data_IF_449849221224
#
_entry.id   IF_449849221224
#
_cell.length_a   1.000
_cell.length_b   1.000
_cell.length_c   1.000
_cell.angle_alpha   90.00
_cell.angle_beta   90.00
_cell.angle_gamma   90.00
#
_symmetry.space_group_name_H-M   'P 1'
#
loop_
_entity.id
_entity.type
_entity.pdbx_description
1 polymer ?
#
# COMPACT_ATOMS: atom_id res chain seq x y z
N UNK A 1 -5.05 -46.44 59.03
CA UNK A 1 -5.05 -44.99 59.52
C UNK A 1 -4.61 -43.91 58.65
N UNK A 2 -4.72 -43.57 58.34
CA UNK A 2 -5.00 -41.66 57.64
C UNK A 2 -3.57 -40.91 57.33
N UNK A 3 -3.07 -40.72 56.36
CA UNK A 3 -2.77 -39.21 56.01
C UNK A 3 -1.97 -39.46 54.73
N UNK A 4 -2.94 -38.36 53.87
CA UNK A 4 -2.47 -37.89 52.49
C UNK A 4 -1.75 -37.20 52.55
N UNK A 5 -0.81 -36.86 51.81
CA UNK A 5 0.22 -35.28 51.74
C UNK A 5 -0.02 -34.90 50.42
N UNK A 6 -0.84 -34.22 49.81
CA UNK A 6 -1.21 -33.50 48.67
C UNK A 6 0.26 -32.21 48.85
N UNK A 7 1.13 -32.45 47.50
CA UNK A 7 1.73 -31.18 47.14
C UNK A 7 1.30 -30.72 45.74
N UNK A 8 0.71 -29.42 46.35
CA UNK A 8 0.71 -28.28 45.47
C UNK A 8 1.17 -27.36 45.00
N UNK A 9 1.77 -26.60 43.27
CA UNK A 9 2.88 -26.14 42.84
C UNK A 9 3.19 -24.87 43.22
N UNK A 10 3.97 -24.35 43.29
CA UNK A 10 5.01 -23.90 43.51
C UNK A 10 4.96 -22.54 42.52
N UNK A 11 4.25 -21.59 42.28
CA UNK A 11 4.39 -20.62 41.12
C UNK A 11 5.41 -19.73 41.38
N UNK A 12 6.39 -19.44 40.18
CA UNK A 12 7.31 -18.38 40.33
C UNK A 12 6.44 -17.54 39.71
N UNK A 13 6.45 -16.08 40.16
CA UNK A 13 6.19 -14.77 39.10
C UNK A 13 7.58 -14.65 38.52
N UNK A 14 7.51 -14.49 37.32
CA UNK A 14 8.43 -13.34 36.12
C UNK A 14 9.27 -12.67 36.96
N UNK A 15 10.29 -12.13 36.90
CA UNK A 15 10.69 -10.85 37.31
C UNK A 15 10.53 -9.60 36.03
N UNK A 16 9.50 -8.20 36.41
CA UNK A 16 9.74 -7.24 35.66
C UNK A 16 11.08 -6.81 35.76
N UNK A 17 11.84 -6.71 34.53
CA UNK A 17 13.27 -5.66 34.18
C UNK A 17 12.99 -4.26 33.54
N UNK A 18 13.01 -3.16 34.50
CA UNK A 18 12.99 -2.05 33.63
C UNK A 18 13.98 -1.53 33.95
N UNK A 19 14.49 -2.13 32.40
CA UNK A 19 15.90 -1.58 31.55
C UNK A 19 15.77 -0.80 30.37
N UNK A 20 15.79 0.49 31.03
CA UNK A 20 16.43 1.83 29.66
C UNK A 20 17.55 0.87 28.99
N UNK A 21 17.22 1.17 27.66
CA UNK A 21 18.08 1.49 26.83
C UNK A 21 17.49 2.58 26.15
N UNK A 22 18.45 3.88 26.45
CA UNK A 22 18.53 4.95 25.13
C UNK A 22 19.69 5.08 24.04
N UNK A 23 18.97 5.75 23.16
CA UNK A 23 19.81 6.05 22.00
C UNK A 23 20.03 5.40 20.79
N UNK A 24 19.59 5.54 19.73
CA UNK A 24 19.91 5.80 18.40
C UNK A 24 18.40 6.82 17.81
N UNK A 25 18.42 7.46 16.94
CA UNK A 25 19.40 8.58 16.79
C UNK A 25 18.63 9.35 15.05
N UNK A 26 18.16 10.23 15.17
CA UNK A 26 17.69 11.00 13.82
C UNK A 26 16.88 10.56 12.66
N UNK A 27 15.95 11.07 12.99
CA UNK A 27 15.27 11.40 11.64
C UNK A 27 13.94 11.95 12.02
N UNK A 28 14.28 12.96 13.10
CA UNK A 28 13.25 14.14 13.42
C UNK A 28 13.22 15.77 12.93
N UNK A 29 13.85 16.17 11.90
CA UNK A 29 14.03 17.79 11.87
C UNK A 29 13.02 17.76 10.20
N UNK A 30 11.89 18.31 10.29
CA UNK A 30 11.02 19.08 9.77
C UNK A 30 9.79 18.98 9.92
N UNK A 31 9.02 19.33 11.19
CA UNK A 31 7.40 20.21 11.49
C UNK A 31 7.35 19.99 12.86
N UNK A 32 7.83 21.62 13.13
CA UNK A 32 7.69 21.89 14.28
C UNK A 32 8.30 23.45 14.94
N UNK A 33 7.86 24.50 13.99
CA UNK A 33 7.95 26.12 13.97
C UNK A 33 6.79 26.46 13.91
N UNK A 34 5.74 26.28 14.05
CA UNK A 34 5.67 27.62 15.33
C UNK A 34 4.41 26.93 16.10
N UNK A 35 4.35 27.52 17.24
CA UNK A 35 3.40 27.58 18.34
C UNK A 35 4.26 27.49 19.80
N UNK A 36 4.53 28.43 20.92
CA UNK A 36 4.67 29.04 21.99
C UNK A 36 5.27 30.23 21.91
N UNK A 37 4.27 31.09 22.49
CA UNK A 37 3.89 32.17 23.41
C UNK A 37 5.01 32.69 23.93
N UNK A 38 4.98 34.04 24.35
CA UNK A 38 5.03 35.31 24.60
C UNK A 38 4.06 36.09 24.64
N UNK A 39 3.15 36.21 25.63
CA UNK A 39 2.49 37.28 25.97
C UNK A 39 2.61 38.89 26.65
N UNK A 40 2.03 39.75 25.86
CA UNK A 40 1.96 41.18 26.35
C UNK A 40 0.47 41.64 26.04
N UNK A 41 0.19 42.05 26.78
CA UNK A 41 -1.21 42.50 27.24
C UNK A 41 -1.99 43.26 26.22
N UNK A 42 -3.28 43.44 26.55
CA UNK A 42 -4.12 44.31 26.37
C UNK A 42 -4.10 45.45 25.07
N UNK A 43 -4.98 45.48 24.19
CA UNK A 43 -6.08 46.67 23.84
C UNK A 43 -7.36 45.98 23.03
N UNK A 44 -8.34 46.45 23.59
CA UNK A 44 -9.54 46.14 22.80
C UNK A 44 -9.54 47.11 21.29
N UNK A 45 -9.86 45.94 20.54
CA UNK A 45 -10.19 46.62 19.12
C UNK A 45 -11.16 45.64 18.20
N UNK A 46 -12.58 45.64 18.70
CA UNK A 46 -13.30 45.43 16.80
C UNK A 46 -13.03 44.18 16.22
N UNK A 47 -13.77 42.85 16.69
CA UNK A 47 -13.97 42.30 15.96
C UNK A 47 -14.57 42.33 14.07
N UNK A 48 -13.76 42.41 13.20
CA UNK A 48 -14.32 42.13 11.92
C UNK A 48 -14.91 40.57 11.95
N UNK A 49 -16.14 41.14 11.40
CA UNK A 49 -16.85 39.90 11.05
C UNK A 49 -16.66 38.31 10.16
N UNK A 50 -16.32 37.51 10.81
CA UNK A 50 -16.73 36.42 10.32
C UNK A 50 -16.85 36.39 8.59
N UNK A 51 -15.92 35.77 7.50
CA UNK A 51 -16.70 35.37 6.44
C UNK A 51 -17.45 34.86 6.69
N UNK A 52 -19.16 34.79 6.44
CA UNK A 52 -19.44 33.60 6.00
C UNK A 52 -19.51 32.74 4.86
N UNK A 53 -19.56 31.52 5.77
CA UNK A 53 -19.69 30.29 5.06
C UNK A 53 -20.20 30.36 3.30
N UNK A 54 -19.11 30.71 2.49
CA UNK A 54 -19.79 30.58 0.89
C UNK A 54 -20.43 29.16 0.73
N UNK A 55 -21.32 29.19 0.41
CA UNK A 55 -22.13 28.58 -0.18
C UNK A 55 -22.12 27.66 -1.24
N UNK A 56 -21.15 26.50 -1.01
CA UNK A 56 -20.75 25.47 -2.11
C UNK A 56 -21.77 25.13 -2.78
N UNK A 57 -22.42 25.62 -4.13
CA UNK A 57 -23.38 25.65 -4.76
C UNK A 57 -22.41 24.48 -5.71
N UNK A 58 -23.09 23.39 -6.36
CA UNK A 58 -23.34 22.31 -6.78
C UNK A 58 -22.52 22.32 -7.99
N UNK A 59 -21.13 22.34 -8.24
CA UNK A 59 -20.41 22.77 -9.44
C UNK A 59 -20.54 21.71 -10.11
N UNK A 60 -20.43 20.67 -10.88
CA UNK A 60 -20.45 19.37 -11.46
C UNK A 60 -18.62 19.71 -11.68
N UNK A 61 -17.86 18.58 -11.27
CA UNK A 61 -16.74 18.21 -10.75
C UNK A 61 -16.33 17.91 -12.45
N UNK A 62 -16.03 18.86 -13.32
CA UNK A 62 -15.13 18.82 -14.41
C UNK A 62 -14.21 17.42 -14.12
N UNK A 63 -13.77 16.60 -14.63
CA UNK A 63 -12.97 15.59 -14.85
C UNK A 63 -11.44 16.38 -15.36
N UNK A 64 -10.93 17.29 -13.96
CA UNK A 64 -9.33 17.52 -14.48
C UNK A 64 -9.03 16.17 -15.43
N UNK A 65 -8.40 17.10 -16.66
CA UNK A 65 -7.84 15.88 -17.48
C UNK A 65 -6.73 15.13 -16.51
N UNK A 66 -6.62 13.92 -16.52
CA UNK A 66 -5.37 13.39 -15.53
C UNK A 66 -4.24 13.46 -16.56
N UNK A 67 -3.46 14.34 -16.67
CA UNK A 67 -2.27 14.28 -17.38
C UNK A 67 -1.64 13.17 -17.26
N UNK A 68 -1.47 12.33 -18.49
CA UNK A 68 -1.28 10.93 -18.74
C UNK A 68 0.37 10.93 -18.60
N UNK A 69 0.61 10.91 -17.50
CA UNK A 69 2.33 11.37 -17.17
C UNK A 69 2.87 10.05 -18.18
N UNK A 70 4.00 10.74 -19.04
CA UNK A 70 4.94 9.88 -19.57
C UNK A 70 6.13 9.97 -19.09
N UNK A 71 6.32 8.06 -18.67
CA UNK A 71 7.55 8.08 -17.78
C UNK A 71 8.64 8.37 -18.62
N UNK A 72 9.91 8.97 -18.26
CA UNK A 72 10.86 9.42 -19.22
C UNK A 72 11.87 8.25 -19.25
N UNK A 73 12.72 8.10 -20.35
CA UNK A 73 13.78 7.01 -20.74
C UNK A 73 14.66 6.41 -19.36
N UNK A 74 15.07 7.33 -18.50
CA UNK A 74 15.87 7.27 -17.19
C UNK A 74 14.86 6.73 -16.01
N UNK A 75 13.75 6.31 -16.27
CA UNK A 75 12.67 5.39 -15.76
C UNK A 75 12.76 4.15 -16.27
N UNK A 76 12.60 3.97 -17.67
CA UNK A 76 12.61 2.54 -18.35
C UNK A 76 13.84 1.94 -18.07
N UNK A 77 15.12 2.95 -17.76
CA UNK A 77 16.05 2.20 -17.36
C UNK A 77 16.65 1.81 -16.16
N UNK A 78 16.01 2.44 -15.09
CA UNK A 78 15.95 1.98 -13.74
C UNK A 78 14.92 0.93 -13.88
N UNK A 79 13.97 0.89 -14.40
CA UNK A 79 12.81 -0.10 -14.21
C UNK A 79 13.54 -1.76 -14.74
N UNK A 80 14.36 -1.65 -15.74
CA UNK A 80 15.06 -2.78 -16.32
C UNK A 80 16.29 -3.21 -15.26
N UNK A 81 16.86 -2.19 -15.12
CA UNK A 81 17.95 -2.37 -14.16
C UNK A 81 17.87 -3.14 -13.04
N UNK A 82 17.10 -2.45 -12.31
CA UNK A 82 16.56 -3.15 -11.03
C UNK A 82 15.24 -3.74 -11.09
N UNK A 83 14.90 -4.19 -12.10
CA UNK A 83 13.04 -4.99 -12.16
C UNK A 83 12.06 -4.73 -11.41
N UNK A 84 11.97 -3.65 -11.63
CA UNK A 84 11.09 -2.70 -10.66
C UNK A 84 10.07 -2.52 -12.10
N UNK A 85 8.60 -2.59 -12.30
CA UNK A 85 7.88 -2.44 -13.22
C UNK A 85 6.96 -1.19 -12.71
N UNK A 86 6.10 -0.80 -13.86
CA UNK A 86 4.96 0.73 -13.64
C UNK A 86 3.89 -0.39 -13.03
N UNK A 87 2.96 0.56 -11.93
CA UNK A 87 1.67 0.34 -11.46
C UNK A 87 0.86 -0.25 -12.35
N UNK A 88 0.76 -0.17 -13.45
CA UNK A 88 0.14 -1.00 -14.64
C UNK A 88 -0.02 -2.38 -14.49
N UNK A 89 1.03 -2.63 -14.17
CA UNK A 89 1.18 -4.08 -13.97
C UNK A 89 0.27 -5.00 -12.67
N UNK A 90 -0.23 -4.21 -11.70
CA UNK A 90 -1.06 -4.04 -10.68
C UNK A 90 -2.63 -5.00 -10.90
N UNK A 91 -3.14 -6.01 -10.79
CA UNK A 91 -4.69 -6.88 -11.15
C UNK A 91 -4.87 -6.29 -9.53
N UNK A 92 -6.44 -6.39 -9.89
CA UNK A 92 -7.42 -6.76 -8.92
C UNK A 92 -6.97 -8.67 -8.26
N UNK A 93 -7.12 -8.87 -6.73
CA UNK A 93 -6.37 -10.01 -6.54
C UNK A 93 -7.97 -11.45 -6.71
N UNK A 94 -7.77 -11.90 -8.04
CA UNK A 94 -9.10 -13.10 -8.26
C UNK A 94 -8.31 -13.73 -7.04
N UNK A 95 -9.94 -14.10 -6.96
CA UNK A 95 -10.38 -15.03 -5.89
C UNK A 95 -9.88 -15.02 -4.48
N UNK A 96 -10.12 -13.44 -3.81
CA UNK A 96 -10.04 -12.83 -2.54
C UNK A 96 -11.54 -11.90 -2.50
N UNK A 97 -12.16 -12.97 -2.07
CA UNK A 97 -13.97 -12.25 -1.78
C UNK A 97 -14.16 -11.91 -0.64
N UNK A 98 -14.66 -11.21 0.42
CA UNK A 98 -14.71 -10.66 1.20
C UNK A 98 -16.00 -10.08 0.86
N UNK A 99 -17.09 -11.23 1.43
CA UNK A 99 -18.00 -11.55 1.98
C UNK A 99 -18.58 -11.68 3.13
N UNK A 100 -19.31 -10.68 3.50
CA UNK A 100 -19.81 -9.00 2.91
C UNK A 100 -18.28 -8.68 3.29
N UNK A 101 -18.42 -7.00 2.17
CA UNK A 101 -17.07 -6.09 3.04
C UNK A 101 -17.53 -4.55 2.79
N UNK A 102 -18.31 -4.79 4.08
CA UNK A 102 -18.58 -3.92 4.49
C UNK A 102 -17.64 -2.24 4.23
N UNK A 103 -16.35 -2.33 4.37
CA UNK A 103 -15.28 -1.49 4.25
C UNK A 103 -14.77 -1.06 2.63
N UNK A 104 -15.47 -1.85 1.75
CA UNK A 104 -15.32 -1.49 0.45
C UNK A 104 -13.64 -1.72 -0.16
N UNK A 105 -13.33 -2.83 0.66
CA UNK A 105 -11.38 -2.78 0.41
C UNK A 105 -11.40 -3.48 -0.77
N UNK A 106 -10.62 -2.50 -1.40
CA UNK A 106 -9.66 -2.90 -3.01
C UNK A 106 -8.42 -3.96 -2.44
N UNK A 107 -8.49 -4.68 -3.37
CA UNK A 107 -7.09 -5.48 -3.55
C UNK A 107 -6.51 -5.55 -4.75
N UNK A 108 -5.34 -5.15 -5.29
CA UNK A 108 -5.08 -4.90 -6.18
C UNK A 108 -3.12 -5.91 -5.68
N UNK A 109 -3.02 -6.73 -6.31
CA UNK A 109 -1.36 -7.19 -6.66
C UNK A 109 -0.75 -7.50 -7.69
N UNK A 110 0.59 -7.96 -7.77
CA UNK A 110 1.79 -8.14 -8.88
C UNK A 110 2.46 -9.31 -8.12
N UNK A 111 2.87 -9.97 -9.11
CA UNK A 111 3.95 -11.06 -8.52
C UNK A 111 5.23 -10.45 -8.76
N UNK A 112 5.39 -8.91 -9.89
CA UNK A 112 6.82 -8.09 -9.68
C UNK A 112 6.20 -7.02 -8.72
N UNK A 113 7.69 -6.69 -8.20
CA UNK A 113 7.76 -5.60 -7.49
C UNK A 113 7.16 -4.11 -8.45
N UNK A 114 6.72 -3.10 -7.77
CA UNK A 114 6.16 -2.00 -8.96
C UNK A 114 5.93 -1.24 -7.66
N UNK A 115 6.44 -0.06 -8.70
CA UNK A 115 6.04 1.65 -8.14
C UNK A 115 5.04 2.28 -7.73
N UNK A 116 4.32 2.91 -6.73
CA UNK A 116 2.93 3.20 -6.60
C UNK A 116 2.62 4.18 -7.20
N UNK A 117 1.19 4.35 -7.42
CA UNK A 117 0.94 5.12 -8.13
C UNK A 117 1.02 6.30 -8.14
N UNK A 118 1.40 6.93 -6.55
CA UNK A 118 1.37 8.33 -6.36
C UNK A 118 3.35 8.94 -6.44
N UNK A 119 3.94 7.81 -6.56
CA UNK A 119 5.19 8.37 -6.84
C UNK A 119 5.53 8.75 -8.15
N UNK A 120 4.37 8.23 -9.25
CA UNK A 120 4.54 7.94 -10.73
C UNK A 120 4.84 10.02 -11.08
N UNK A 121 3.85 10.43 -10.71
CA UNK A 121 3.83 12.24 -11.14
C UNK A 121 5.49 12.67 -10.55
N UNK A 122 5.98 12.17 -9.85
CA UNK A 122 7.72 12.69 -10.12
C UNK A 122 8.76 11.93 -10.80
N UNK A 123 8.21 10.84 -11.59
CA UNK A 123 8.95 9.81 -13.13
C UNK A 123 8.14 10.30 -13.94
N UNK A 124 7.88 11.52 -14.17
CA UNK A 124 7.58 12.01 -15.58
C UNK A 124 8.62 11.50 -16.66
N UNK A 125 8.51 12.38 -17.65
CA UNK A 125 9.17 12.44 -18.60
C UNK A 125 10.37 13.36 -18.93
N UNK A 126 10.59 14.53 -18.29
CA UNK A 126 11.63 15.22 -17.60
C UNK A 126 12.30 15.05 -16.67
N UNK A 127 13.44 14.35 -15.90
CA UNK A 127 13.88 14.27 -14.70
C UNK A 127 13.80 15.21 -13.69
N UNK A 128 12.56 14.82 -12.17
CA UNK A 128 12.88 16.14 -11.52
C UNK A 128 13.88 15.69 -10.01
N UNK A 129 13.90 16.95 -9.92
CA UNK A 129 15.27 17.21 -8.55
C UNK A 129 14.92 16.06 -7.55
N UNK A 130 13.59 15.35 -7.58
CA UNK A 130 13.11 14.46 -6.48
C UNK A 130 13.30 12.69 -7.42
N UNK A 131 13.56 12.66 -8.15
CA UNK A 131 13.50 11.37 -9.26
C UNK A 131 14.37 10.49 -8.99
N UNK A 132 16.17 11.20 -8.25
CA UNK A 132 16.68 10.02 -7.67
C UNK A 132 16.84 9.69 -6.46
N UNK A 133 16.17 10.70 -5.61
CA UNK A 133 15.99 10.27 -4.00
C UNK A 133 14.80 9.29 -3.97
N UNK A 134 14.18 9.02 -5.36
CA UNK A 134 12.66 7.90 -5.15
C UNK A 134 13.39 6.89 -6.06
N UNK A 135 14.24 6.82 -6.87
CA UNK A 135 15.06 5.58 -7.18
C UNK A 135 15.80 4.80 -6.12
N UNK A 136 16.91 6.19 -5.11
CA UNK A 136 17.32 5.27 -3.89
C UNK A 136 16.05 4.62 -3.40
N UNK A 137 15.16 5.39 -2.88
CA UNK A 137 14.14 4.58 -2.16
C UNK A 137 13.84 3.07 -2.35
N UNK A 138 13.64 3.25 -3.59
CA UNK A 138 12.81 1.59 -4.58
C UNK A 138 14.25 1.00 -4.27
N UNK A 139 15.43 1.22 -4.79
CA UNK A 139 16.89 0.71 -4.60
C UNK A 139 16.72 0.04 -3.13
N UNK A 140 16.83 0.24 -2.08
CA UNK A 140 16.56 0.72 -0.58
C UNK A 140 15.99 -0.30 -0.09
N UNK A 141 14.51 -0.82 -1.15
CA UNK A 141 13.09 -1.15 -0.66
C UNK A 141 13.31 -3.15 -1.58
N UNK A 142 14.18 -2.73 -2.19
CA UNK A 142 14.42 -3.97 -3.06
C UNK A 142 15.07 -5.20 -2.02
N UNK A 143 15.68 -5.27 -0.83
CA UNK A 143 15.39 -5.92 0.36
C UNK A 143 14.38 -6.59 0.53
N UNK A 144 13.10 -6.29 0.37
CA UNK A 144 11.90 -7.16 1.03
C UNK A 144 11.43 -7.52 0.08
N UNK A 145 10.89 -8.91 0.33
CA UNK A 145 10.12 -9.34 -0.55
C UNK A 145 8.68 -9.00 -0.61
N UNK A 146 8.14 -8.81 0.34
CA UNK A 146 6.98 -8.00 0.52
C UNK A 146 7.08 -6.52 0.37
N UNK A 147 6.54 -5.57 -0.60
CA UNK A 147 6.23 -4.53 -0.46
C UNK A 147 4.52 -4.45 -0.71
N UNK A 148 4.18 -3.19 0.14
CA UNK A 148 2.57 -3.22 0.12
C UNK A 148 2.07 -1.70 0.70
N UNK A 149 1.32 -1.29 0.00
CA UNK A 149 0.87 0.41 0.42
C UNK A 149 -0.49 0.37 0.81
N UNK A 150 -1.00 0.99 1.46
CA UNK A 150 -2.66 1.36 1.85
C UNK A 150 -2.94 2.45 1.86
N UNK A 151 -3.86 2.96 0.89
CA UNK A 151 -4.49 4.15 0.47
C UNK A 151 -5.95 4.38 1.11
N UNK A 152 -6.38 5.56 1.52
CA UNK A 152 -8.21 5.73 1.25
C UNK A 152 -8.51 6.38 -0.02
N UNK A 153 -9.93 6.35 -0.41
CA UNK A 153 -10.20 6.86 -1.60
C UNK A 153 -10.60 8.30 -0.98
N UNK A 154 -10.39 9.39 -1.49
CA UNK A 154 -10.64 10.38 -0.91
C UNK A 154 -11.93 11.14 -0.74
N UNK A 155 -12.71 10.46 -0.57
CA UNK A 155 -14.56 10.49 -0.47
C UNK A 155 -14.53 11.51 0.99
N UNK A 156 -13.90 11.46 2.07
CA UNK A 156 -14.35 12.05 2.88
C UNK A 156 -13.28 13.27 3.55
N UNK A 157 -13.43 13.72 4.97
CA UNK A 157 -12.13 14.86 5.14
C UNK A 157 -11.13 14.04 5.45
N UNK A 158 -9.59 14.73 5.25
CA UNK A 158 -8.45 13.84 5.06
C UNK A 158 -8.24 12.96 6.74
N UNK A 159 -8.50 13.19 7.48
CA UNK A 159 -8.33 12.84 9.09
C UNK A 159 -9.13 11.51 9.03
N UNK A 160 -10.06 11.17 8.81
CA UNK A 160 -10.66 9.56 8.47
C UNK A 160 -9.70 9.27 7.23
N UNK A 161 -9.63 9.77 6.27
CA UNK A 161 -9.04 8.92 5.42
C UNK A 161 -7.61 8.47 5.82
N UNK A 162 -7.23 8.96 6.16
CA UNK A 162 -5.41 8.69 7.07
C UNK A 162 -5.46 8.12 8.40
N UNK A 163 -6.61 7.83 8.92
CA UNK A 163 -6.99 7.11 10.09
C UNK A 163 -7.29 5.62 9.89
N UNK A 164 -8.19 5.78 9.05
CA UNK A 164 -9.05 4.46 7.95
C UNK A 164 -7.62 3.61 7.34
N UNK A 165 -6.80 4.09 6.45
CA UNK A 165 -5.24 3.76 5.99
C UNK A 165 -4.43 2.93 7.17
N UNK A 166 -4.26 4.13 8.27
CA UNK A 166 -3.60 3.63 8.99
C UNK A 166 -4.02 2.42 9.91
N UNK A 167 -5.19 2.36 10.13
CA UNK A 167 -5.73 1.08 10.79
C UNK A 167 -5.93 -0.16 10.37
N UNK A 168 -6.08 -0.09 9.03
CA UNK A 168 -5.99 -1.08 7.88
C UNK A 168 -4.71 -1.29 7.57
N UNK A 169 -3.85 -0.61 8.09
CA UNK A 169 -2.18 -0.98 7.50
C UNK A 169 -1.64 -1.62 9.04
N UNK A 170 -2.61 -1.49 10.16
CA UNK A 170 -1.86 -2.48 11.35
C UNK A 170 -2.45 -3.40 11.51
N UNK A 171 -4.04 -3.63 10.78
CA UNK A 171 -4.58 -5.08 10.63
C UNK A 171 -3.78 -5.56 9.90
N UNK A 172 -3.72 -5.31 8.93
CA UNK A 172 -2.84 -5.93 7.87
C UNK A 172 -1.49 -6.11 8.45
N UNK A 173 -0.70 -5.66 9.08
CA UNK A 173 0.64 -6.53 9.70
C UNK A 173 0.41 -7.00 10.67
N UNK A 174 -0.65 -7.38 11.26
CA UNK A 174 -1.16 -8.05 12.30
C UNK A 174 -1.56 -9.54 11.64
N UNK A 175 -2.50 -9.57 10.68
CA UNK A 175 -3.09 -10.48 9.98
C UNK A 175 -1.40 -11.29 9.17
N UNK A 176 -0.37 -10.38 8.61
CA UNK A 176 0.56 -11.15 8.40
C UNK A 176 1.32 -12.08 9.59
N UNK A 177 1.76 -10.92 10.93
CA UNK A 177 2.37 -11.80 12.02
C UNK A 177 1.34 -13.20 12.74
N UNK A 178 0.22 -12.98 12.60
CA UNK A 178 -0.52 -14.10 12.53
C UNK A 178 -0.62 -15.11 11.52
N UNK A 179 -0.02 -15.43 11.29
CA UNK A 179 0.55 -16.34 9.87
C UNK A 179 1.78 -16.94 9.45
N UNK A 180 2.73 -16.37 10.68
CA UNK A 180 4.02 -16.47 10.69
C UNK A 180 4.86 -15.83 9.69
N UNK A 181 4.49 -14.58 9.04
CA UNK A 181 5.53 -13.66 8.16
C UNK A 181 5.99 -12.51 8.95
N UNK A 182 6.86 -11.92 8.64
CA UNK A 182 7.57 -10.99 9.14
C UNK A 182 6.82 -9.51 8.61
N UNK A 183 7.40 -8.31 9.00
CA UNK A 183 6.75 -7.03 8.11
C UNK A 183 6.78 -6.66 6.82
N UNK A 184 8.04 -7.78 6.58
CA UNK A 184 8.50 -7.50 4.92
C UNK A 184 8.20 -8.57 3.89
N UNK A 185 7.10 -9.52 4.75
CA UNK A 185 6.70 -10.81 3.70
C UNK A 185 7.56 -12.09 4.57
N UNK A 186 8.58 -12.20 4.84
CA UNK A 186 9.58 -13.21 4.61
C UNK A 186 8.69 -13.76 5.76
N UNK A 187 8.43 -15.28 5.75
CA UNK A 187 8.36 -16.45 6.70
C UNK A 187 9.06 -16.56 7.98
N UNK A 188 8.88 -16.56 9.22
CA UNK A 188 9.64 -16.65 10.22
C UNK A 188 9.67 -17.99 11.11
N UNK A 189 8.56 -19.07 10.33
CA UNK A 189 8.50 -20.45 11.07
C UNK A 189 9.28 -21.57 9.80
N UNK A 190 10.55 -22.17 10.18
CA UNK A 190 11.25 -22.76 9.21
C UNK A 190 10.22 -23.98 8.45
N UNK A 191 9.37 -24.77 9.04
CA UNK A 191 8.60 -26.04 8.34
C UNK A 191 7.68 -25.41 7.52
N UNK A 192 7.73 -24.22 6.49
CA UNK A 192 6.50 -24.00 5.63
C UNK A 192 7.34 -24.54 4.06
N UNK A 193 6.60 -25.21 3.00
CA UNK A 193 7.74 -25.15 1.88
C UNK A 193 7.73 -23.63 1.18
N UNK A 194 7.17 -22.42 1.74
CA UNK A 194 6.53 -21.04 1.42
C UNK A 194 7.82 -20.67 2.14
N UNK A 195 9.09 -19.64 1.90
CA UNK A 195 10.09 -18.99 1.93
C UNK A 195 9.58 -17.67 2.11
N UNK A 196 8.83 -16.93 1.41
CA UNK A 196 8.32 -15.60 1.38
C UNK A 196 7.21 -15.35 0.79
N UNK A 197 6.39 -14.04 0.80
CA UNK A 197 5.48 -13.84 -0.17
C UNK A 197 6.10 -12.55 -0.82
N UNK A 198 6.62 -12.37 -2.55
CA UNK A 198 6.91 -11.76 -3.15
C UNK A 198 6.37 -11.14 -4.01
N UNK A 199 6.26 -9.61 -4.20
CA UNK A 199 6.11 -8.76 -4.78
C UNK A 199 5.37 -7.29 -4.70
N UNK A 200 4.29 -7.06 -5.25
CA UNK A 200 3.73 -5.83 -4.76
C UNK A 200 2.09 -5.82 -3.87
N UNK A 201 1.88 -5.22 -3.57
CA UNK A 201 0.16 -5.02 -2.43
C UNK A 201 -0.35 -3.92 -2.36
N UNK A 202 -1.59 -3.81 -2.94
CA UNK A 202 -2.26 -2.41 -2.89
C UNK A 202 -3.59 -2.37 -2.44
N UNK A 203 -3.31 -1.97 -1.27
CA UNK A 203 -4.81 -2.04 -0.24
C UNK A 203 -5.45 -0.80 -0.68
N UNK A 204 -6.66 -0.84 -1.02
CA UNK A 204 -7.32 0.47 -1.02
C UNK A 204 -8.90 0.47 -0.18
N UNK A 205 -8.86 1.28 0.94
CA UNK A 205 -10.16 1.69 1.59
C UNK A 205 -10.55 2.55 0.96
N UNK A 206 -11.90 1.89 0.89
CA UNK A 206 -13.03 2.94 -0.03
C UNK A 206 -14.01 3.38 0.46
N UNK A 207 -14.28 2.75 2.07
CA UNK A 207 -15.15 3.85 3.16
C UNK A 207 -14.25 4.26 4.28
N UNK A 208 -13.40 4.98 4.08
CA UNK A 208 -12.74 5.33 5.30
C UNK A 208 -13.63 5.74 6.75
N UNK A 209 -14.79 6.26 6.68
CA UNK A 209 -15.41 6.58 7.82
C UNK A 209 -15.89 5.08 8.20
N UNK A 210 -16.51 4.27 7.75
CA UNK A 210 -16.12 2.94 8.47
C UNK A 210 -15.30 2.12 8.72
N UNK A 211 -13.87 2.19 8.23
CA UNK A 211 -12.90 2.08 8.85
C UNK A 211 -12.59 2.67 9.95
N UNK A 212 -12.79 3.58 10.00
CA UNK A 212 -12.30 4.45 11.53
C UNK A 212 -13.23 4.01 12.80
N UNK A 213 -14.96 3.34 11.94
CA UNK A 213 -15.88 3.04 13.71
C UNK A 213 -15.88 1.64 13.64
N UNK A 214 -15.55 0.36 12.71
CA UNK A 214 -15.29 -0.56 12.97
C UNK A 214 -14.82 -1.02 14.12
N UNK A 215 -15.00 -2.22 14.64
CA UNK A 215 -14.07 -2.91 15.75
C UNK A 215 -12.91 -3.42 15.10
N UNK A 216 -11.72 -2.91 15.70
CA UNK A 216 -10.29 -3.43 14.96
C UNK A 216 -10.27 -4.90 14.93
N UNK A 217 -10.59 -6.21 15.70
CA UNK A 217 -10.73 -7.38 15.30
C UNK A 217 -11.61 -7.56 14.45
N UNK A 218 -12.74 -6.69 14.09
CA UNK A 218 -13.18 -7.40 12.45
C UNK A 218 -12.31 -6.90 11.42
N UNK A 219 -11.86 -5.64 11.67
CA UNK A 219 -10.60 -5.68 10.57
C UNK A 219 -9.74 -6.21 10.25
N UNK A 220 -9.15 -6.82 11.33
CA UNK A 220 -8.01 -8.36 11.54
C UNK A 220 -8.66 -9.25 10.81
N UNK A 221 -9.83 -9.83 11.19
CA UNK A 221 -10.49 -11.01 10.43
C UNK A 221 -10.72 -10.61 8.92
N UNK A 222 -11.17 -9.08 8.14
CA UNK A 222 -11.23 -9.03 7.05
C UNK A 222 -9.73 -8.88 6.37
N UNK A 223 -8.70 -8.65 7.08
CA UNK A 223 -7.26 -8.45 6.32
C UNK A 223 -6.67 -9.67 6.11
N UNK A 224 -7.13 -10.43 7.55
CA UNK A 224 -6.40 -12.78 7.52
C UNK A 224 -6.82 -13.02 6.05
N UNK A 225 -8.53 -12.68 6.06
CA UNK A 225 -9.17 -13.43 4.68
C UNK A 225 -7.68 -12.71 3.43
N UNK A 226 -7.69 -11.77 3.49
CA UNK A 226 -6.96 -11.11 2.65
C UNK A 226 -5.73 -11.68 2.52
N UNK A 227 -4.61 -11.84 3.45
CA UNK A 227 -3.91 -12.71 3.48
C UNK A 227 -3.51 -13.44 2.89
N UNK A 228 -4.81 -14.28 3.46
CA UNK A 228 -4.89 -15.43 2.63
C UNK A 228 -4.65 -16.21 1.83
N UNK A 229 -5.82 -14.62 0.55
CA UNK A 229 -5.50 -14.70 -0.72
C UNK A 229 -4.09 -14.40 -1.28
N UNK A 230 -3.63 -13.63 -0.92
CA UNK A 230 -2.45 -12.93 -1.58
C UNK A 230 -1.52 -14.46 -1.47
N UNK A 231 -1.52 -14.85 -0.17
CA UNK A 231 -0.82 -15.68 -0.18
C UNK A 231 -0.47 -17.19 -1.17
N UNK A 232 -1.57 -17.43 -1.32
CA UNK A 232 -2.08 -18.16 -2.38
C UNK A 232 -1.84 -17.69 -4.11
N UNK A 233 -1.19 -16.08 -4.42
CA UNK A 233 -1.14 -15.42 -5.25
C UNK A 233 0.55 -15.04 -5.59
N UNK A 234 1.41 -14.62 -4.56
CA UNK A 234 2.67 -14.21 -4.15
C UNK A 234 3.58 -15.32 -3.54
N UNK A 235 3.19 -16.35 -3.09
CA UNK A 235 3.47 -17.22 -2.19
C UNK A 235 4.77 -17.84 -3.24
N UNK A 236 5.96 -18.08 -2.61
CA UNK A 236 7.32 -17.98 -3.56
C UNK A 236 7.90 -19.13 -2.45
N UNK A 237 8.55 -20.31 -2.96
CA UNK A 237 9.11 -21.68 -2.60
C UNK A 237 10.59 -21.10 -2.41
N UNK A 238 11.58 -21.82 -1.29
CA UNK A 238 12.94 -21.55 -1.02
C UNK A 238 13.91 -22.09 -2.54
N UNK A 239 13.20 -22.27 -3.55
CA UNK A 239 13.65 -22.41 -4.87
C UNK A 239 13.35 -20.57 -5.66
N UNK A 240 13.20 -20.03 -5.08
CA UNK A 240 12.69 -18.58 -5.21
C UNK A 240 11.75 -18.52 -6.59
N UNK A 241 10.91 -19.72 -7.17
CA UNK A 241 9.75 -19.98 -7.99
C UNK A 241 7.99 -19.44 -7.15
N UNK A 242 7.66 -19.12 -8.01
CA UNK A 242 5.77 -18.93 -7.24
C UNK A 242 5.45 -20.32 -7.40
N UNK A 243 4.92 -20.67 -6.21
CA UNK A 243 4.67 -22.02 -5.82
C UNK A 243 3.14 -22.41 -6.50
N UNK A 244 2.31 -21.26 -6.73
CA UNK A 244 1.14 -21.71 -7.94
C UNK A 244 1.41 -20.74 -8.91
N UNK A 245 2.06 -20.60 -9.65
CA UNK A 245 2.44 -20.35 -11.48
C UNK A 245 2.12 -21.08 -11.91
N UNK A 246 2.55 -22.50 -11.51
CA UNK A 246 1.95 -23.76 -12.46
C UNK A 246 0.50 -24.50 -12.71
N UNK A 247 0.32 -23.75 -11.89
CA UNK A 247 -1.34 -23.48 -11.84
C UNK A 247 -1.94 -22.71 -12.89
N UNK A 248 -1.61 -21.71 -13.10
CA UNK A 248 -2.11 -20.67 -14.07
C UNK A 248 -2.21 -21.17 -15.55
N UNK A 249 -1.54 -22.14 -16.04
CA UNK A 249 -0.89 -22.29 -17.36
C UNK A 249 -2.00 -23.27 -17.58
N UNK A 250 -2.99 -23.96 -17.24
CA UNK A 250 -4.00 -25.19 -17.42
C UNK A 250 -5.18 -24.51 -18.03
N UNK A 251 -5.79 -22.88 -18.44
CA UNK A 251 -6.74 -22.55 -19.16
C UNK A 251 -6.62 -21.19 -19.65
N UNK A 252 -5.86 -20.73 -20.28
CA UNK A 252 -5.37 -19.62 -21.03
C UNK A 252 -4.75 -19.67 -22.14
N UNK A 253 -5.10 -19.48 -23.49
CA UNK A 253 -4.19 -19.53 -24.52
C UNK A 253 -3.51 -18.03 -24.42
N UNK A 254 -2.31 -17.92 -24.79
CA UNK A 254 -1.49 -16.69 -24.26
C UNK A 254 -1.60 -15.44 -25.39
N UNK A 255 -2.22 -14.82 -24.87
CA UNK A 255 -2.62 -13.28 -25.49
C UNK A 255 -1.58 -12.28 -25.65
N UNK A 256 -0.56 -12.39 -26.29
CA UNK A 256 0.88 -11.90 -26.71
C UNK A 256 0.82 -10.51 -26.65
N UNK A 257 0.38 -9.82 -25.96
CA UNK A 257 0.41 -8.43 -25.49
C UNK A 257 0.89 -7.29 -26.36
N UNK A 258 1.60 -7.70 -27.28
CA UNK A 258 3.27 -6.96 -27.62
C UNK A 258 3.11 -7.03 -29.31
N UNK A 259 1.97 -6.96 -29.57
CA UNK A 259 1.62 -7.04 -31.02
C UNK A 259 0.57 -6.40 -31.80
N UNK A 260 0.81 -5.02 -31.67
CA UNK A 260 -0.36 -4.37 -31.94
C UNK A 260 0.50 -2.42 -31.85
N UNK A 261 0.75 -2.38 -32.20
CA UNK A 261 1.24 -1.32 -32.38
C UNK A 261 2.17 -0.50 -33.89
N UNK A 262 1.93 -1.57 -34.61
CA UNK A 262 2.53 -1.42 -36.44
C UNK A 262 1.14 -1.62 -37.27
N UNK A 263 -0.32 -1.21 -36.68
CA UNK A 263 -1.12 -0.96 -38.01
C UNK A 263 -1.55 0.28 -38.27
N UNK A 264 -1.29 1.57 -38.25
CA UNK A 264 -1.82 2.52 -38.62
C UNK A 264 -0.36 2.85 -39.44
N UNK A 265 0.22 2.85 -40.44
CA UNK A 265 0.56 3.43 -41.68
C UNK A 265 0.19 2.63 -43.17
N UNK A 266 -1.28 3.23 -43.74
CA UNK A 266 -1.73 3.17 -44.68
C UNK A 266 -2.97 3.25 -44.75
N UNK A 267 -3.44 4.53 -44.66
CA UNK A 267 -4.62 4.89 -45.43
C UNK A 267 -4.96 6.62 -45.26
N UNK A 268 -3.43 6.82 -46.03
CA UNK A 268 -3.78 8.42 -46.81
C UNK A 268 -3.24 8.70 -48.33
N UNK A 269 -3.92 8.33 -49.12
CA UNK A 269 -4.14 8.80 -50.55
C UNK A 269 -4.83 7.79 -51.55
N UNK A 270 -5.62 8.56 -52.41
CA UNK A 270 -6.86 8.63 -53.12
C UNK A 270 -7.69 8.66 -52.95
N UNK A 271 -9.00 10.01 -53.22
CA UNK A 271 -9.42 9.87 -53.97
C UNK A 271 -10.01 11.65 -53.98
N UNK A 272 -9.24 12.54 -54.48
CA UNK A 272 -9.27 12.26 -56.31
C UNK A 272 -10.67 13.45 -56.27
N UNK A 273 -10.50 14.72 -56.15
CA UNK A 273 -11.30 15.74 -57.18
C UNK A 273 -11.36 15.03 -58.57
N UNK A 274 -12.67 14.85 -58.82
CA UNK A 274 -13.47 15.15 -60.60
C UNK A 274 -14.57 16.31 -60.56
N UNK A 275 -14.09 16.95 -61.45
CA UNK A 275 -14.60 18.22 -61.80
C UNK A 275 -16.20 17.63 -62.34
#
# INVERSE_FOLDING_TARGET
>A
MISFRLAQPLGRPWPIHSGRYGCYGRYASLRRCISSERGLAFADERHPKRPQARNFSGGALEPSTEEVIQPGAHVFEFCKKYQVSFPSVLRRAQGVQLTPNPLLIGIMVSERHCFTKNVMKYLDKYEQAFTKTIFDIYIAKKQKPLWYSVFSVPITTPLPCREGARRLRHAFRDSLAARGYDRDGRKIAADDSIADLHGTVHLVCGDPKVACNVKFAELVKHTDKIVAGIERILARGKNGRFINAAQKNKGQPAKSAWRSMDRNKTKTQNRGWSK
#
